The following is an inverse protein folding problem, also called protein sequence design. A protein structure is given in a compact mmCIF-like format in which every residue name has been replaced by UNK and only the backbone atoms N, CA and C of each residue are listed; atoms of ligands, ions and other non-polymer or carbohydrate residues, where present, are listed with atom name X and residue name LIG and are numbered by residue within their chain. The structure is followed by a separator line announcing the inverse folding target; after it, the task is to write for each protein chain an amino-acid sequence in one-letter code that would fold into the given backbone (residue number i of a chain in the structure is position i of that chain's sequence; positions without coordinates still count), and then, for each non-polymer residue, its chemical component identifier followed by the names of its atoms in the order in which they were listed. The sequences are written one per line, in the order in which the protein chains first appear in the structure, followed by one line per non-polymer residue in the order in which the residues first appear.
data_IF_196132689786
#
_entry.id   IF_196132689786
#
_cell.length_a   1.000
_cell.length_b   1.000
_cell.length_c   1.000
_cell.angle_alpha   90.00
_cell.angle_beta   90.00
_cell.angle_gamma   90.00
#
_symmetry.space_group_name_H-M   'P 1'
#
loop_
_entity.id
_entity.type
_entity.pdbx_description
1 polymer ?
#
# COMPACT_ATOMS: atom_id res chain seq x y z
N UNK A 1 -18.58 72.16 4.24
CA UNK A 1 -19.76 71.85 3.23
C UNK A 1 -19.61 70.20 2.64
N UNK A 2 -20.51 69.88 3.03
CA UNK A 2 -21.04 68.48 1.58
C UNK A 2 -20.17 67.74 1.55
N UNK A 3 -20.80 66.50 2.28
CA UNK A 3 -21.60 65.14 2.10
C UNK A 3 -20.91 64.35 1.25
N UNK A 4 -21.40 62.84 1.62
CA UNK A 4 -21.69 61.60 0.91
C UNK A 4 -20.31 60.91 0.65
N UNK A 5 -20.38 59.45 1.03
CA UNK A 5 -21.26 58.49 1.53
C UNK A 5 -21.19 57.39 2.16
N UNK A 6 -21.74 56.94 2.81
CA UNK A 6 -21.93 55.33 3.83
C UNK A 6 -22.33 54.72 2.85
N UNK A 7 -21.46 53.82 2.44
CA UNK A 7 -21.38 52.70 1.90
C UNK A 7 -21.28 51.54 2.82
N UNK A 8 -22.45 50.96 3.28
CA UNK A 8 -23.00 50.12 4.13
C UNK A 8 -23.42 48.98 3.23
N UNK A 9 -22.37 47.95 2.93
CA UNK A 9 -22.39 46.65 2.51
C UNK A 9 -22.23 45.79 3.22
N UNK A 10 -23.49 45.58 3.49
CA UNK A 10 -24.11 44.02 3.78
C UNK A 10 -23.48 42.74 3.93
N UNK A 11 -23.14 42.14 5.23
CA UNK A 11 -22.74 41.13 6.08
C UNK A 11 -22.74 39.75 4.46
N UNK A 12 -21.40 39.27 4.33
CA UNK A 12 -21.45 37.70 4.04
C UNK A 12 -20.25 37.58 4.83
N UNK A 13 -20.38 37.10 6.39
CA UNK A 13 -20.27 36.07 6.72
C UNK A 13 -20.40 34.97 6.74
N UNK A 14 -19.45 33.97 5.11
CA UNK A 14 -19.52 33.11 4.87
C UNK A 14 -18.75 32.43 6.30
N UNK A 15 -19.41 31.85 7.52
CA UNK A 15 -18.13 31.77 7.77
C UNK A 15 -17.95 30.01 7.49
N UNK A 16 -16.37 29.89 6.58
CA UNK A 16 -15.99 28.71 6.82
C UNK A 16 -16.11 28.11 8.48
N UNK A 17 -16.96 27.32 8.59
CA UNK A 17 -16.51 26.23 10.08
C UNK A 17 -15.65 25.73 9.24
N UNK A 18 -14.42 26.05 9.73
CA UNK A 18 -13.56 24.88 9.94
C UNK A 18 -14.14 23.32 10.17
N UNK A 19 -14.73 22.69 9.61
CA UNK A 19 -15.09 21.32 10.43
C UNK A 19 -13.29 20.58 11.08
N UNK A 20 -13.40 20.89 12.33
CA UNK A 20 -12.35 20.65 13.03
C UNK A 20 -12.56 19.09 13.16
N UNK A 21 -12.14 18.21 12.38
CA UNK A 21 -11.82 17.12 12.25
C UNK A 21 -11.04 16.77 13.36
N UNK A 22 -10.82 16.48 14.70
CA UNK A 22 -10.06 16.63 15.48
C UNK A 22 -8.59 15.78 14.88
N UNK A 23 -7.95 16.03 14.71
CA UNK A 23 -6.34 15.64 14.85
C UNK A 23 -6.41 14.42 15.65
N UNK A 24 -5.96 12.88 15.26
CA UNK A 24 -5.98 11.86 16.19
C UNK A 24 -4.98 12.16 17.07
N UNK A 25 -5.13 12.56 18.26
CA UNK A 25 -4.25 13.19 19.19
C UNK A 25 -3.86 11.73 20.38
N UNK A 26 -4.16 10.69 19.92
CA UNK A 26 -3.61 9.33 20.48
C UNK A 26 -4.25 7.77 19.91
N UNK A 27 -3.59 6.87 19.93
CA UNK A 27 -3.25 5.80 19.68
C UNK A 27 -4.59 5.18 19.77
N UNK A 28 -5.62 4.40 18.81
CA UNK A 28 -6.96 4.37 18.79
C UNK A 28 -6.98 2.50 18.72
N UNK A 29 -6.33 1.53 18.79
CA UNK A 29 -6.36 0.05 18.86
C UNK A 29 -5.33 -0.56 19.45
N UNK A 30 -3.84 0.31 19.60
CA UNK A 30 -2.59 0.02 20.38
C UNK A 30 -2.91 0.80 21.40
N UNK A 31 -3.54 0.58 22.63
CA UNK A 31 -3.44 0.98 23.68
C UNK A 31 -2.26 0.88 24.69
N UNK A 32 -2.51 1.63 26.06
CA UNK A 32 -1.39 1.36 26.94
C UNK A 32 -1.38 -0.30 27.41
N UNK A 33 -2.48 -0.88 27.40
CA UNK A 33 -2.73 -2.15 28.39
C UNK A 33 -1.99 -3.06 27.16
N UNK A 34 -2.97 -2.95 26.16
CA UNK A 34 -1.82 -3.86 24.64
C UNK A 34 -0.55 -3.83 24.57
N UNK A 35 -0.26 -2.42 25.11
CA UNK A 35 1.18 -2.48 24.98
C UNK A 35 2.09 -3.01 25.70
N UNK A 36 1.69 -3.12 27.17
CA UNK A 36 1.88 -3.59 28.04
C UNK A 36 2.18 -5.31 28.17
N UNK A 37 0.92 -5.39 27.86
CA UNK A 37 0.90 -7.18 26.94
C UNK A 37 2.07 -7.56 26.27
N UNK A 38 2.20 -6.68 25.26
CA UNK A 38 3.11 -6.56 24.40
C UNK A 38 4.44 -7.06 24.81
N UNK A 39 4.74 -5.85 25.80
CA UNK A 39 5.89 -5.88 26.70
C UNK A 39 6.48 -7.04 27.53
N UNK A 40 5.37 -7.69 28.09
CA UNK A 40 5.40 -8.90 29.12
C UNK A 40 5.84 -9.85 28.09
N UNK A 41 5.50 -10.36 26.74
CA UNK A 41 5.93 -11.30 25.79
C UNK A 41 6.62 -11.18 25.67
N UNK A 42 7.19 -10.00 24.81
CA UNK A 42 8.81 -9.89 24.74
C UNK A 42 9.53 -10.44 25.65
N UNK A 43 9.94 -9.99 26.90
CA UNK A 43 10.28 -10.59 28.05
C UNK A 43 10.44 -12.33 28.23
N UNK A 44 9.12 -12.35 28.66
CA UNK A 44 9.02 -13.48 28.83
C UNK A 44 9.05 -14.33 28.08
N UNK A 45 8.99 -14.55 26.75
CA UNK A 45 8.85 -15.81 25.88
C UNK A 45 9.85 -15.45 24.12
N UNK A 46 10.22 -16.53 23.86
CA UNK A 46 11.13 -16.80 22.95
C UNK A 46 10.38 -16.57 22.14
N UNK A 47 9.32 -17.43 21.56
CA UNK A 47 8.29 -17.32 20.34
C UNK A 47 7.86 -15.62 20.18
N UNK A 48 7.67 -15.19 21.04
CA UNK A 48 7.12 -13.58 20.84
C UNK A 48 8.54 -12.58 20.37
N UNK A 49 9.82 -13.23 20.67
CA UNK A 49 11.09 -12.56 19.90
C UNK A 49 11.13 -13.06 18.88
N UNK A 50 11.03 -14.32 18.17
CA UNK A 50 11.24 -14.72 17.27
C UNK A 50 10.54 -14.45 16.37
N UNK A 51 9.26 -14.05 16.60
CA UNK A 51 7.79 -13.79 15.59
C UNK A 51 8.05 -12.31 15.94
N UNK A 52 8.21 -11.29 16.33
CA UNK A 52 8.61 -9.98 16.28
C UNK A 52 9.86 -9.91 15.26
N UNK A 53 11.22 -10.44 15.58
CA UNK A 53 12.12 -10.54 14.96
C UNK A 53 12.09 -10.30 13.10
N UNK A 54 11.09 -12.14 13.29
CA UNK A 54 10.62 -12.43 12.06
C UNK A 54 9.97 -11.45 11.09
N UNK A 55 8.98 -10.43 11.45
CA UNK A 55 8.10 -9.31 10.99
C UNK A 55 8.87 -7.59 11.09
N UNK A 56 10.18 -7.79 11.92
CA UNK A 56 10.83 -7.06 11.75
C UNK A 56 11.64 -6.69 10.70
N UNK A 57 13.08 -7.94 10.52
CA UNK A 57 13.83 -7.94 9.48
C UNK A 57 13.08 -8.79 8.03
N UNK A 58 11.95 -9.69 8.18
CA UNK A 58 11.60 -10.32 7.12
C UNK A 58 11.98 -11.51 7.24
N UNK A 59 12.38 -11.66 7.93
CA UNK A 59 12.99 -13.21 8.26
C UNK A 59 11.99 -14.13 8.36
N UNK A 60 12.53 -15.83 7.85
CA UNK A 60 11.69 -16.51 7.74
C UNK A 60 10.86 -17.19 6.63
N UNK A 61 9.97 -18.53 6.37
CA UNK A 61 9.44 -19.06 5.56
C UNK A 61 8.98 -18.25 4.66
N UNK A 62 8.70 -17.87 3.84
CA UNK A 62 7.50 -17.29 2.89
C UNK A 62 5.82 -17.70 3.24
N UNK A 63 4.93 -16.67 3.35
CA UNK A 63 3.83 -17.10 3.47
C UNK A 63 2.58 -17.24 2.71
N UNK A 64 2.76 -17.86 1.67
CA UNK A 64 2.10 -18.19 0.54
C UNK A 64 0.90 -17.61 0.74
N UNK A 65 0.20 -18.01 2.22
CA UNK A 65 -1.43 -17.56 2.18
C UNK A 65 -2.15 -16.15 2.13
N UNK A 66 -0.99 -15.05 2.51
CA UNK A 66 -1.65 -14.08 2.81
C UNK A 66 -2.00 -12.89 1.76
N UNK A 67 -0.80 -12.37 1.41
CA UNK A 67 -1.05 -11.35 -0.12
C UNK A 67 0.35 -11.96 -1.11
N UNK A 68 0.49 -12.51 -1.45
CA UNK A 68 1.29 -13.00 -2.49
C UNK A 68 3.06 -13.01 -1.73
N UNK A 69 3.55 -13.97 -2.20
CA UNK A 69 4.70 -14.72 -1.78
C UNK A 69 5.47 -14.22 -1.08
N UNK A 70 5.67 -12.85 -0.27
CA UNK A 70 6.89 -12.11 0.08
C UNK A 70 7.04 -12.06 1.30
N UNK A 71 9.01 -12.31 1.89
CA UNK A 71 9.26 -12.05 3.05
C UNK A 71 8.75 -10.87 3.33
N UNK A 72 8.11 -9.99 4.24
CA UNK A 72 7.53 -8.37 4.83
C UNK A 72 8.51 -8.51 5.79
N UNK A 73 9.37 -7.23 5.72
CA UNK A 73 10.08 -6.52 6.31
C UNK A 73 9.79 -5.05 6.74
N UNK A 74 9.52 -5.11 8.66
CA UNK A 74 8.61 -3.83 8.69
C UNK A 74 9.72 -2.64 8.68
N UNK A 75 11.11 -3.06 8.89
CA UNK A 75 12.17 -2.33 9.04
C UNK A 75 12.39 -1.69 8.02
N UNK A 76 12.51 -2.08 6.56
CA UNK A 76 13.15 -1.61 5.03
C UNK A 76 11.63 -0.80 4.89
N UNK A 77 10.33 -1.12 5.22
CA UNK A 77 9.57 -0.34 4.81
C UNK A 77 9.58 1.15 5.50
N UNK A 78 9.53 0.91 6.85
CA UNK A 78 9.58 2.12 7.83
C UNK A 78 10.89 3.38 7.75
N UNK A 79 12.24 2.62 6.58
CA UNK A 79 13.34 3.35 6.69
C UNK A 79 13.17 4.26 4.70
N UNK A 80 11.77 4.12 4.39
CA UNK A 80 11.61 4.63 3.33
C UNK A 80 11.17 6.18 3.84
N UNK A 81 11.64 7.20 2.61
CA UNK A 81 11.28 8.48 2.84
C UNK A 81 9.58 8.92 2.04
N UNK A 82 9.22 10.08 2.11
CA UNK A 82 7.84 10.19 1.72
C UNK A 82 7.70 10.24 -0.11
N UNK A 83 8.88 10.32 -0.45
CA UNK A 83 9.44 10.05 -2.26
C UNK A 83 8.93 9.10 -2.41
N UNK A 84 9.60 7.53 -1.89
CA UNK A 84 9.25 6.24 -2.58
C UNK A 84 7.79 6.27 -2.55
N UNK A 85 7.24 6.37 -1.25
CA UNK A 85 5.37 6.23 -0.97
C UNK A 85 4.94 7.10 -2.46
N UNK A 86 5.15 8.04 -2.47
CA UNK A 86 4.56 9.20 -3.44
C UNK A 86 4.81 8.36 -4.66
N UNK A 87 6.36 7.86 -5.25
CA UNK A 87 6.45 7.32 -6.59
C UNK A 87 5.67 5.79 -6.67
N UNK A 88 5.52 5.45 -5.27
CA UNK A 88 4.84 3.81 -5.65
C UNK A 88 3.53 4.41 -6.40
N UNK A 89 2.98 5.27 -6.13
CA UNK A 89 1.41 5.70 -6.63
C UNK A 89 1.58 5.75 -7.92
N UNK A 90 0.72 5.12 -8.96
CA UNK A 90 0.55 5.16 -10.43
C UNK A 90 0.08 6.48 -10.51
N UNK A 91 0.23 6.84 -12.33
CA UNK A 91 -0.18 8.07 -12.44
C UNK A 91 -2.17 8.03 -13.15
N UNK A 92 -2.86 8.98 -12.55
CA UNK A 92 -4.47 8.91 -12.90
C UNK A 92 -4.66 8.51 -14.51
N UNK A 93 -3.60 8.75 -15.07
CA UNK A 93 -4.49 7.82 -16.46
C UNK A 93 -4.07 6.50 -16.61
N UNK A 94 -3.73 5.83 -15.83
CA UNK A 94 -4.01 4.27 -15.65
C UNK A 94 -5.59 3.97 -15.28
N UNK A 95 -6.47 2.78 -16.15
CA UNK A 95 -7.38 2.62 -15.73
C UNK A 95 -7.51 1.63 -14.42
N UNK A 96 -8.28 2.58 -13.23
CA UNK A 96 -7.88 1.42 -12.52
C UNK A 96 -9.03 0.31 -11.73
N UNK A 97 -9.49 0.25 -12.83
CA UNK A 97 -10.81 -0.79 -13.06
C UNK A 97 -10.39 -2.14 -13.64
N UNK A 98 -10.33 -3.29 -13.64
CA UNK A 98 -10.34 -4.79 -14.21
C UNK A 98 -11.58 -5.32 -13.89
N UNK A 99 -11.90 -5.85 -15.02
CA UNK A 99 -13.08 -6.97 -14.83
C UNK A 99 -12.70 -8.13 -13.54
N UNK A 100 -14.06 -8.07 -13.39
CA UNK A 100 -13.52 -9.23 -12.20
C UNK A 100 -13.51 -11.09 -12.83
N UNK A 101 -14.03 -11.05 -13.79
CA UNK A 101 -13.40 -12.29 -14.24
C UNK A 101 -12.37 -12.46 -15.12
N UNK A 102 -11.30 -11.45 -15.00
CA UNK A 102 -9.89 -11.75 -14.66
C UNK A 102 -9.08 -11.77 -13.98
N UNK A 103 -9.27 -11.49 -12.58
CA UNK A 103 -8.49 -11.81 -11.35
C UNK A 103 -7.69 -13.04 -12.03
N UNK A 104 -6.34 -13.03 -11.39
CA UNK A 104 -5.28 -14.18 -11.18
C UNK A 104 -5.40 -15.14 -12.37
N UNK A 105 -5.03 -14.36 -13.59
CA UNK A 105 -4.91 -14.91 -14.90
C UNK A 105 -3.24 -14.19 -15.69
N UNK A 106 -2.64 -15.25 -15.77
CA UNK A 106 -1.13 -15.18 -16.41
C UNK A 106 -1.15 -15.16 -18.12
N UNK A 107 -0.89 -14.57 -18.52
CA UNK A 107 -1.10 -14.62 -19.85
C UNK A 107 -0.45 -15.58 -20.72
N UNK A 108 0.90 -16.41 -20.16
CA UNK A 108 1.58 -18.15 -20.01
C UNK A 108 0.81 -18.74 -19.12
N UNK A 109 0.25 -18.67 -18.22
CA UNK A 109 -0.34 -19.87 -17.27
C UNK A 109 -1.47 -20.13 -16.88
N UNK A 110 -2.53 -18.68 -17.69
CA UNK A 110 -3.75 -18.82 -17.08
C UNK A 110 -4.46 -18.96 -15.91
N UNK A 111 -5.21 -19.85 -15.31
CA UNK A 111 -5.30 -19.37 -13.96
C UNK A 111 -4.15 -20.72 -13.12
N UNK A 112 -3.52 -20.81 -13.92
CA UNK A 112 -2.54 -21.84 -12.78
C UNK A 112 -1.33 -21.07 -11.28
N UNK A 113 -1.35 -19.49 -12.01
CA UNK A 113 -1.08 -18.86 -10.90
C UNK A 113 -1.98 -18.80 -9.48
N UNK A 114 -3.03 -19.44 -9.51
CA UNK A 114 -3.79 -19.71 -8.44
C UNK A 114 -3.60 -20.73 -7.25
N UNK A 115 -2.94 -22.05 -7.76
CA UNK A 115 -2.68 -23.11 -7.69
C UNK A 115 -1.63 -22.76 -5.65
N UNK A 116 -2.43 -23.28 -4.92
CA UNK A 116 -1.87 -23.11 -3.54
C UNK A 116 -2.06 -21.33 -3.13
N UNK A 117 -2.58 -20.67 -3.16
CA UNK A 117 -2.19 -19.31 -3.44
C UNK A 117 -3.94 -18.90 -3.35
N UNK A 118 -3.76 -17.55 -2.93
CA UNK A 118 -5.16 -16.88 -2.72
C UNK A 118 -5.94 -16.55 -4.27
N UNK A 119 -6.65 -17.01 -4.16
CA UNK A 119 -7.83 -16.75 -5.37
C UNK A 119 -7.76 -15.25 -6.36
N UNK A 120 -7.66 -14.37 -5.26
CA UNK A 120 -7.83 -13.02 -5.56
C UNK A 120 -6.51 -11.97 -6.17
N UNK A 121 -5.35 -12.78 -5.28
CA UNK A 121 -3.91 -12.17 -5.02
C UNK A 121 -3.05 -13.18 -4.48
N UNK A 122 -2.48 -13.91 -6.13
CA UNK A 122 -1.96 -15.24 -6.81
C UNK A 122 -0.11 -15.07 -7.13
N UNK A 123 -0.22 -13.20 -7.14
CA UNK A 123 0.61 -12.67 -7.53
C UNK A 123 1.97 -12.34 -6.83
N UNK A 124 3.08 -12.60 -7.07
CA UNK A 124 4.17 -11.83 -6.12
C UNK A 124 4.26 -10.71 -6.72
N UNK A 125 4.90 -9.37 -5.46
CA UNK A 125 5.31 -8.27 -5.73
C UNK A 125 6.50 -7.78 -4.86
N UNK A 126 7.30 -7.15 -5.53
CA UNK A 126 8.45 -6.57 -5.20
C UNK A 126 8.54 -4.44 -5.58
N UNK A 127 8.06 -4.42 -4.79
CA UNK A 127 8.32 -2.93 -4.74
C UNK A 127 9.64 -1.73 -5.00
N UNK A 128 10.50 -2.87 -4.57
CA UNK A 128 11.69 -2.05 -4.08
C UNK A 128 12.66 -2.16 -5.49
N UNK A 129 12.47 -3.69 -6.19
CA UNK A 129 13.07 -3.76 -7.20
C UNK A 129 12.22 -3.54 -8.91
N UNK A 130 11.67 -3.98 -8.45
CA UNK A 130 10.89 -4.03 -9.62
C UNK A 130 9.27 -2.74 -9.19
N UNK A 131 9.06 -2.19 -9.20
CA UNK A 131 8.24 -0.98 -9.23
C UNK A 131 7.06 -1.35 -10.32
N UNK A 132 6.02 -0.96 -10.07
CA UNK A 132 4.81 -1.23 -10.73
C UNK A 132 4.78 -2.54 -11.65
N UNK A 133 5.39 -4.02 -11.30
CA UNK A 133 5.43 -4.92 -11.89
C UNK A 133 4.32 -6.00 -10.61
N UNK A 134 4.28 -7.12 -11.50
CA UNK A 134 3.76 -8.23 -10.67
C UNK A 134 4.63 -9.31 -11.29
N UNK A 135 4.54 -10.37 -10.14
CA UNK A 135 5.68 -11.74 -10.75
C UNK A 135 4.56 -13.11 -10.90
N UNK A 136 4.62 -13.48 -11.95
CA UNK A 136 4.02 -14.77 -12.12
C UNK A 136 4.82 -15.92 -11.82
N UNK A 137 3.92 -16.69 -10.34
CA UNK A 137 4.67 -17.05 -9.37
C UNK A 137 5.08 -18.42 -9.98
N UNK A 138 4.22 -18.96 -11.25
CA UNK A 138 4.39 -20.16 -11.78
C UNK A 138 6.01 -20.32 -12.50
N UNK A 139 6.48 -19.64 -13.28
CA UNK A 139 7.84 -19.32 -13.91
C UNK A 139 9.05 -18.29 -13.46
N UNK A 140 8.25 -17.30 -12.55
CA UNK A 140 8.96 -15.94 -12.25
C UNK A 140 9.02 -14.84 -12.96
N UNK A 141 8.75 -14.81 -13.87
CA UNK A 141 8.53 -13.58 -14.89
C UNK A 141 7.76 -12.39 -14.46
N UNK A 142 8.34 -11.25 -14.78
CA UNK A 142 7.54 -9.67 -14.39
C UNK A 142 6.29 -9.08 -15.40
N UNK A 143 5.61 -8.89 -15.20
CA UNK A 143 4.14 -8.59 -15.65
C UNK A 143 4.19 -7.08 -15.04
N UNK A 144 3.52 -5.80 -16.22
CA UNK A 144 3.60 -6.06 -17.25
C UNK A 144 5.24 -5.76 -17.89
N UNK A 145 5.68 -5.58 -19.52
CA UNK A 145 7.18 -5.58 -19.64
C UNK A 145 7.66 -4.91 -20.10
N UNK A 146 6.64 -3.32 -19.77
CA UNK A 146 7.21 -2.03 -20.36
C UNK A 146 7.85 -1.68 -18.87
N UNK A 147 8.67 -0.12 -19.35
CA UNK A 147 9.15 0.83 -17.91
C UNK A 147 7.88 1.38 -17.77
N UNK A 148 7.08 1.24 -17.19
CA UNK A 148 6.07 2.21 -16.90
C UNK A 148 6.44 3.54 -15.83
N UNK A 149 7.68 3.10 -14.81
CA UNK A 149 8.21 4.30 -14.13
C UNK A 149 9.21 5.50 -15.33
N UNK A 150 9.22 4.58 -16.60
CA UNK A 150 9.89 5.74 -17.69
C UNK A 150 8.90 6.70 -17.95
N UNK A 151 7.25 6.10 -17.92
CA UNK A 151 6.32 6.94 -18.37
C UNK A 151 5.90 5.68 -19.50
N UNK A 152 6.55 4.54 -20.09
CA UNK A 152 6.14 4.14 -21.09
C UNK A 152 4.74 3.25 -20.77
N UNK A 153 3.80 3.82 -21.47
CA UNK A 153 2.17 3.26 -21.35
C UNK A 153 1.81 2.58 -22.10
N UNK A 154 2.44 1.80 -22.52
CA UNK A 154 2.16 0.25 -23.42
C UNK A 154 2.16 -0.49 -22.98
N UNK A 155 2.01 -1.97 -22.69
CA UNK A 155 1.58 -2.67 -21.93
C UNK A 155 2.93 -3.85 -22.67
N UNK A 156 4.01 -3.52 -23.75
CA UNK A 156 4.59 -4.27 -24.12
C UNK A 156 4.32 -5.69 -25.08
N UNK A 157 5.07 -6.96 -24.73
CA UNK A 157 4.12 -8.01 -24.91
C UNK A 157 3.09 -8.07 -24.69
N UNK A 158 2.59 -7.97 -23.22
CA UNK A 158 1.75 -8.74 -22.55
C UNK A 158 0.98 -7.89 -21.95
N UNK A 159 -0.27 -7.48 -22.19
CA UNK A 159 -1.29 -6.45 -22.25
C UNK A 159 -0.86 -6.39 -20.12
N UNK A 160 -1.33 -5.17 -19.67
CA UNK A 160 -2.28 -4.98 -18.21
C UNK A 160 -2.86 -5.08 -17.67
#
# INVERSE_FOLDING_TARGET
MQHIGLLLLSATILGVIPTMAGAKTCRTYYDDERLAVMHENLANHEWARTYMNNLLEGDGEEKPWKWGGHCFSVRLWAERDQEFFWNLMPTTRVTMMYPTDRYGISPKHGTAVREGRAFYHPWNYDPFNHPYRIQDPVDGEWYPSNDFAAGDMTSGEYPD
#
